data_IF_266068594770
#
_entry.id   IF_266068594770
#
_cell.length_a   1.000
_cell.length_b   1.000
_cell.length_c   1.000
_cell.angle_alpha   90.00
_cell.angle_beta   90.00
_cell.angle_gamma   90.00
#
_symmetry.space_group_name_H-M   'P 1'
#
loop_
_entity.id
_entity.type
_entity.pdbx_description
1 polymer ?
#
# COMPACT_ATOMS: atom_id res chain seq x y z
N UNK A 1 -8.95 0.77 -11.96
CA UNK A 1 -8.55 -0.03 -13.71
C UNK A 1 -7.27 0.38 -13.53
N UNK A 2 -5.86 0.55 -12.76
CA UNK A 2 -4.89 1.07 -12.57
C UNK A 2 -3.65 -0.38 -12.29
N UNK A 3 -4.35 -1.34 -11.61
CA UNK A 3 -3.73 -2.12 -10.84
C UNK A 3 -3.34 -3.74 -11.73
N UNK A 4 -4.19 -3.65 -13.23
CA UNK A 4 -3.56 -4.37 -14.14
C UNK A 4 -2.67 -4.09 -15.18
N UNK A 5 -2.22 -3.06 -15.54
CA UNK A 5 -1.01 -2.91 -15.91
C UNK A 5 0.09 -2.85 -15.70
N UNK A 6 0.72 -3.52 -14.61
CA UNK A 6 2.00 -3.79 -14.13
C UNK A 6 2.50 -5.67 -14.42
N UNK A 7 3.09 -5.50 -15.22
CA UNK A 7 3.14 -7.26 -15.71
C UNK A 7 3.67 -8.72 -14.56
N UNK A 8 4.37 -8.05 -13.68
CA UNK A 8 4.92 -8.66 -12.72
C UNK A 8 3.70 -8.91 -10.92
N UNK A 9 3.00 -8.62 -11.34
CA UNK A 9 1.65 -9.00 -10.41
C UNK A 9 1.63 -10.00 -10.85
N UNK A 10 1.52 -11.38 -9.73
CA UNK A 10 1.18 -12.59 -9.92
C UNK A 10 -0.41 -12.51 -9.18
N UNK A 11 -0.90 -13.49 -9.56
CA UNK A 11 -2.36 -13.97 -8.60
C UNK A 11 -2.36 -13.70 -7.56
N UNK A 12 -1.40 -14.26 -6.39
CA UNK A 12 -1.01 -14.50 -5.16
C UNK A 12 -0.99 -12.59 -4.61
N UNK A 13 -0.26 -12.07 -5.28
CA UNK A 13 -0.35 -10.83 -4.72
C UNK A 13 -1.82 -10.05 -4.74
N UNK A 14 -2.52 -10.66 -6.02
CA UNK A 14 -3.90 -9.65 -5.65
C UNK A 14 -4.97 -9.75 -4.44
N UNK A 15 -4.85 -11.40 -4.19
CA UNK A 15 -5.31 -11.15 -2.76
C UNK A 15 -4.94 -10.50 -1.63
N UNK A 16 -3.41 -10.66 -1.42
CA UNK A 16 -2.98 -9.64 -0.38
C UNK A 16 -2.85 -7.96 -0.57
N UNK A 17 -3.12 -7.40 -1.95
CA UNK A 17 -3.51 -6.21 -2.07
C UNK A 17 -4.60 -5.60 -2.12
N UNK A 18 -5.86 -6.45 -2.32
CA UNK A 18 -6.90 -6.71 -1.67
C UNK A 18 -7.15 -5.59 -0.21
N UNK A 19 -6.15 -6.83 0.66
CA UNK A 19 -5.97 -7.08 2.15
C UNK A 19 -5.76 -5.64 2.42
N UNK A 20 -4.22 -4.71 1.68
CA UNK A 20 -4.35 -3.41 2.22
C UNK A 20 -4.85 -2.48 1.42
N UNK A 21 -5.17 -2.17 0.36
CA UNK A 21 -5.79 -1.09 0.08
C UNK A 21 -7.36 -0.80 0.87
N UNK A 22 -7.96 -2.50 1.10
CA UNK A 22 -8.98 -1.86 2.05
C UNK A 22 -8.74 -0.69 3.39
N UNK A 23 -8.43 -1.35 4.03
CA UNK A 23 -8.31 -0.52 4.77
C UNK A 23 -7.51 0.54 4.65
N UNK A 24 -6.44 0.80 3.88
CA UNK A 24 -6.12 2.44 2.98
C UNK A 24 -6.87 3.17 2.85
N UNK A 25 -8.17 2.90 1.77
CA UNK A 25 -9.02 3.36 1.13
C UNK A 25 -9.83 3.59 2.46
N UNK A 26 -10.26 2.82 3.92
CA UNK A 26 -11.31 3.40 4.43
C UNK A 26 -10.64 4.62 5.88
N UNK A 27 -9.13 3.96 5.74
CA UNK A 27 -8.70 4.90 6.73
C UNK A 27 -8.46 6.56 5.90
N UNK A 28 -8.21 6.59 4.32
CA UNK A 28 -8.26 7.97 3.37
C UNK A 28 -6.64 8.11 3.49
N UNK A 29 -5.61 6.73 3.56
CA UNK A 29 -4.31 6.59 3.79
C UNK A 29 -4.00 5.94 2.23
N UNK A 30 -4.42 6.68 1.38
CA UNK A 30 -3.70 5.97 -0.09
C UNK A 30 -4.16 7.35 -1.03
N UNK A 31 -3.12 8.17 -1.94
CA UNK A 31 -2.93 8.97 -3.25
C UNK A 31 -2.56 8.18 -4.27
N UNK A 32 -3.67 8.65 -5.10
CA UNK A 32 -3.11 8.38 -6.51
C UNK A 32 -2.76 9.57 -7.19
N UNK A 33 -1.36 9.20 -7.78
CA UNK A 33 -0.63 10.28 -8.97
C UNK A 33 -1.19 10.20 -10.07
N UNK A 34 -0.98 11.42 -10.61
CA UNK A 34 -1.73 11.48 -12.12
C UNK A 34 -0.87 12.38 -12.85
N UNK A 35 -0.55 12.43 -13.99
CA UNK A 35 -0.16 13.04 -14.69
C UNK A 35 -0.59 14.70 -15.21
N UNK A 36 0.02 15.46 -15.60
CA UNK A 36 -0.54 16.82 -16.33
C UNK A 36 -1.73 15.97 -17.55
N UNK A 37 -1.61 14.87 -18.08
CA UNK A 37 -2.69 14.78 -18.97
C UNK A 37 -4.10 14.10 -18.08
N UNK A 38 -3.81 13.84 -17.01
CA UNK A 38 -4.92 13.79 -15.76
C UNK A 38 -5.11 12.09 -16.12
N UNK A 39 -3.73 11.54 -16.47
CA UNK A 39 -3.85 9.84 -16.39
C UNK A 39 -3.13 9.86 -15.30
N UNK A 40 -3.79 8.20 -14.26
CA UNK A 40 -3.33 7.55 -13.17
C UNK A 40 -1.77 7.19 -13.65
N UNK A 41 -0.75 7.84 -13.01
CA UNK A 41 0.43 7.20 -13.22
C UNK A 41 0.89 6.30 -11.91
N UNK A 42 0.24 6.04 -11.28
CA UNK A 42 0.43 5.53 -10.15
C UNK A 42 -0.33 5.47 -8.79
N UNK A 43 -0.07 5.27 -7.52
CA UNK A 43 -0.34 5.08 -6.09
C UNK A 43 0.14 4.75 -5.25
N UNK A 44 -0.09 5.69 -4.28
CA UNK A 44 0.66 5.56 -3.06
C UNK A 44 -0.21 5.04 -1.97
N UNK A 45 0.24 3.93 -1.50
CA UNK A 45 -0.39 3.82 0.50
C UNK A 45 0.76 3.86 1.55
N UNK A 46 0.04 4.19 2.33
CA UNK A 46 0.83 4.49 3.93
C UNK A 46 -0.05 3.86 4.99
N UNK A 47 0.75 3.67 6.15
CA UNK A 47 0.12 3.25 7.39
C UNK A 47 0.46 3.96 8.28
N UNK A 48 -0.12 4.12 9.74
CA UNK A 48 0.75 4.45 11.00
C UNK A 48 0.52 3.17 12.00
N UNK A 49 1.63 2.92 11.71
CA UNK A 49 1.86 2.12 12.40
C UNK A 49 2.49 2.10 14.63
N UNK A 50 2.27 1.73 15.28
CA UNK A 50 2.43 1.63 16.26
C UNK A 50 4.07 1.18 16.86
N UNK A 51 5.11 2.00 17.21
CA UNK A 51 6.74 1.17 17.48
C UNK A 51 6.54 -0.34 17.79
N UNK A 52 5.26 -1.04 18.03
CA UNK A 52 5.47 -2.67 18.30
C UNK A 52 5.49 -3.34 17.06
N UNK A 53 4.38 -2.79 16.10
CA UNK A 53 4.20 -2.89 14.72
C UNK A 53 5.37 -2.98 13.92
N UNK A 54 5.90 -2.30 14.17
CA UNK A 54 7.08 -1.22 13.03
C UNK A 54 8.37 -2.27 13.83
N UNK A 55 8.41 -2.57 14.42
CA UNK A 55 9.61 -3.61 15.06
C UNK A 55 9.10 -5.01 14.66
N UNK A 56 7.81 -5.50 14.43
CA UNK A 56 7.63 -6.47 13.92
C UNK A 56 8.12 -6.68 12.71
N UNK A 57 7.18 -5.87 11.63
CA UNK A 57 7.64 -5.55 10.49
C UNK A 57 9.42 -5.73 10.00
N UNK A 58 10.01 -4.97 10.42
CA UNK A 58 11.30 -4.84 10.42
C UNK A 58 11.74 -6.25 10.42
N UNK A 59 11.40 -6.82 11.72
CA UNK A 59 12.40 -8.07 11.89
C UNK A 59 11.23 -9.25 10.99
N UNK A 60 10.27 -8.94 10.59
CA UNK A 60 9.55 -10.77 9.75
C UNK A 60 9.19 -10.19 8.46
N UNK A 61 9.91 -10.64 7.66
CA UNK A 61 9.51 -10.06 6.14
C UNK A 61 8.59 -11.05 5.17
N UNK A 62 7.83 -12.11 6.40
CA UNK A 62 6.62 -12.69 6.26
C UNK A 62 5.54 -12.10 6.94
N UNK A 63 5.79 -10.76 7.75
CA UNK A 63 4.74 -10.09 8.35
C UNK A 63 3.27 -9.87 7.62
N UNK A 64 2.51 -10.25 7.90
CA UNK A 64 1.10 -9.51 7.30
C UNK A 64 0.31 -8.87 8.24
N UNK A 65 0.25 -7.48 8.11
CA UNK A 65 -0.43 -6.53 8.72
C UNK A 65 -1.75 -6.34 9.01
N UNK A 66 -1.96 -6.35 10.02
CA UNK A 66 -3.46 -6.34 10.51
C UNK A 66 -4.29 -5.03 9.99
N UNK A 67 -5.43 -5.16 9.37
CA UNK A 67 -6.56 -3.51 9.36
C UNK A 67 -6.03 -2.82 10.46
N UNK A 68 -6.21 -3.81 11.60
CA UNK A 68 -6.35 -2.56 13.06
C UNK A 68 -5.10 -2.59 13.64
N UNK A 69 -4.67 -2.62 12.79
CA UNK A 69 -2.55 -2.10 13.40
C UNK A 69 -2.31 -1.46 12.18
N UNK A 70 -3.34 -0.61 11.00
CA UNK A 70 -2.69 -0.07 10.05
C UNK A 70 -2.99 1.83 10.90
N UNK A 71 -3.95 2.05 11.59
CA UNK A 71 -4.02 3.18 12.12
C UNK A 71 -3.61 3.52 13.36
N UNK A 72 -2.85 3.06 14.25
CA UNK A 72 -2.51 2.68 15.57
C UNK A 72 -1.89 4.12 16.35
N UNK A 73 -1.52 5.18 15.12
CA UNK A 73 -1.19 6.51 15.51
C UNK A 73 -0.13 6.69 15.91
N UNK A 74 0.82 6.01 15.31
CA UNK A 74 2.71 5.80 15.38
C UNK A 74 3.13 6.74 14.32
N UNK A 75 4.26 5.90 13.47
CA UNK A 75 5.16 6.96 12.56
C UNK A 75 4.54 6.11 11.46
N UNK A 76 4.42 7.10 10.39
CA UNK A 76 4.10 6.82 9.28
C UNK A 76 4.74 6.07 8.28
N UNK A 77 4.67 4.69 7.46
CA UNK A 77 5.26 4.05 6.83
C UNK A 77 4.75 3.74 5.47
N UNK A 78 5.64 3.79 4.80
CA UNK A 78 4.65 3.48 3.23
C UNK A 78 4.63 1.99 3.06
N UNK A 79 3.63 1.44 2.59
CA UNK A 79 3.70 0.39 2.85
C UNK A 79 3.11 -0.07 1.31
N UNK A 80 2.37 0.22 0.48
CA UNK A 80 3.08 0.13 -1.25
C UNK A 80 2.93 0.90 -2.55
N UNK A 81 3.77 1.10 -3.37
CA UNK A 81 3.96 1.74 -4.11
C UNK A 81 4.14 1.38 -5.53
N UNK A 82 2.86 1.64 -6.30
CA UNK A 82 3.22 1.30 -7.75
C UNK A 82 3.11 2.31 -8.69
N UNK A 83 4.24 2.58 -9.83
CA UNK A 83 4.15 2.96 -11.07
C UNK A 83 4.68 2.12 -11.98
N UNK A 84 3.07 1.71 -12.87
CA UNK A 84 3.19 1.43 -14.16
C UNK A 84 3.96 2.08 -14.96
N UNK A 85 3.92 3.12 -15.09
CA UNK A 85 5.01 3.95 -15.77
C UNK A 85 6.19 4.55 -15.13
N UNK A 86 7.33 3.09 -14.97
CA UNK A 86 9.18 4.40 -14.82
C UNK A 86 9.29 5.46 -15.82
N UNK A 87 9.12 6.40 -15.49
CA UNK A 87 9.69 7.58 -16.21
C UNK A 87 11.37 7.12 -17.08
#
# INVERSE_FOLDING_TARGET
MIMFMSGSYSTFQMRTLNFWITPAIDHQQILFLFDNTARPIGYVTWAHLAPDTEHRLLNNKDFLLHPSEWNEGGKTWLIDFCFPCGG
#
